data_IF_953801700560
#
_entry.id   IF_953801700560
#
_cell.length_a   1.000
_cell.length_b   1.000
_cell.length_c   1.000
_cell.angle_alpha   90.00
_cell.angle_beta   90.00
_cell.angle_gamma   90.00
#
_symmetry.space_group_name_H-M   'P 1'
#
loop_
_entity.id
_entity.type
_entity.pdbx_description
1 polymer ?
#
# COMPACT_ATOMS: atom_id res chain seq x y z
N UNK A 1 -21.30 24.66 -14.08
CA UNK A 1 -20.18 24.28 -14.08
C UNK A 1 -20.25 22.96 -13.99
N UNK A 2 -19.75 22.26 -14.93
CA UNK A 2 -20.33 20.58 -14.22
C UNK A 2 -18.45 19.94 -13.83
N UNK A 3 -18.78 20.35 -12.61
CA UNK A 3 -17.18 19.61 -11.85
C UNK A 3 -16.92 18.05 -11.92
N UNK A 4 -15.87 17.79 -12.61
CA UNK A 4 -15.44 16.61 -13.06
C UNK A 4 -15.38 15.69 -11.37
N UNK A 5 -16.36 14.77 -11.81
CA UNK A 5 -16.43 13.67 -10.78
C UNK A 5 -16.17 12.46 -11.31
N UNK A 6 -15.26 12.16 -12.81
CA UNK A 6 -15.12 11.05 -13.49
C UNK A 6 -13.58 11.23 -14.26
N UNK A 7 -13.03 9.74 -14.05
CA UNK A 7 -11.94 10.22 -15.06
C UNK A 7 -11.82 10.82 -16.85
N UNK A 8 -13.56 10.26 -17.09
CA UNK A 8 -14.01 10.85 -18.66
C UNK A 8 -14.35 12.00 -18.23
N UNK A 9 -15.00 12.64 -16.93
CA UNK A 9 -15.34 14.10 -17.20
C UNK A 9 -14.17 14.73 -16.59
N UNK A 10 -12.76 14.37 -16.59
CA UNK A 10 -11.71 15.09 -16.65
C UNK A 10 -11.45 15.65 -17.60
N UNK A 11 -11.30 14.61 -18.69
CA UNK A 11 -10.76 14.68 -19.85
C UNK A 11 -11.37 15.33 -20.90
N UNK A 12 -12.64 15.51 -20.70
CA UNK A 12 -13.88 16.50 -21.02
C UNK A 12 -13.48 17.77 -20.96
N UNK A 13 -13.50 18.10 -19.37
CA UNK A 13 -12.98 19.27 -18.97
C UNK A 13 -12.09 19.45 -19.91
N UNK A 14 -10.93 18.95 -19.77
CA UNK A 14 -9.69 19.61 -20.43
C UNK A 14 -9.32 19.87 -21.87
N UNK A 15 -10.28 18.80 -22.63
CA UNK A 15 -10.58 18.95 -23.64
C UNK A 15 -11.41 20.13 -24.40
N UNK A 16 -12.34 20.73 -23.17
CA UNK A 16 -12.83 22.05 -23.60
C UNK A 16 -12.57 23.41 -23.21
N UNK A 17 -11.20 23.03 -22.29
CA UNK A 17 -10.69 24.42 -22.38
C UNK A 17 -9.75 24.48 -23.42
N UNK A 18 -9.20 23.38 -23.84
CA UNK A 18 -8.70 23.66 -25.30
C UNK A 18 -9.31 24.16 -27.01
N UNK A 19 -10.34 24.09 -26.32
CA UNK A 19 -11.30 24.09 -27.47
C UNK A 19 -12.00 23.57 -27.68
N UNK A 20 -12.34 22.56 -27.60
CA UNK A 20 -13.18 21.25 -27.84
C UNK A 20 -14.61 21.30 -27.89
N UNK A 21 -15.79 21.14 -28.88
CA UNK A 21 -15.39 20.52 -29.97
C UNK A 21 -15.60 21.92 -30.86
N UNK A 22 -15.03 23.21 -30.85
CA UNK A 22 -15.12 23.92 -31.74
C UNK A 22 -13.96 24.17 -32.68
N UNK A 23 -12.78 23.49 -32.33
CA UNK A 23 -11.63 22.90 -32.52
C UNK A 23 -11.31 21.61 -32.23
N UNK A 24 -10.94 21.10 -33.57
CA UNK A 24 -10.78 19.93 -33.65
C UNK A 24 -8.99 19.20 -32.70
N UNK A 25 -9.20 18.95 -31.84
CA UNK A 25 -7.84 18.39 -31.00
C UNK A 25 -7.14 16.51 -31.09
N UNK A 26 -6.10 16.77 -32.34
CA UNK A 26 -5.87 15.19 -33.14
C UNK A 26 -5.26 15.07 -32.13
N UNK A 27 -5.52 14.35 -30.92
CA UNK A 27 -5.18 13.19 -30.24
C UNK A 27 -5.75 12.16 -29.92
N UNK A 28 -5.11 10.94 -30.06
CA UNK A 28 -6.31 9.59 -29.24
C UNK A 28 -6.35 9.47 -27.97
N UNK A 29 -8.15 8.57 -27.94
CA UNK A 29 -7.99 8.37 -26.56
C UNK A 29 -7.00 7.90 -25.68
N UNK A 30 -6.31 6.77 -26.08
CA UNK A 30 -5.44 5.94 -25.59
C UNK A 30 -4.56 7.26 -25.31
N UNK A 31 -4.31 8.14 -26.15
CA UNK A 31 -3.07 9.47 -25.44
C UNK A 31 -3.43 10.37 -24.74
N UNK A 32 -4.77 10.43 -24.76
CA UNK A 32 -5.26 10.94 -23.63
C UNK A 32 -5.47 10.30 -21.93
N UNK A 33 -5.51 8.77 -22.37
CA UNK A 33 -5.83 8.14 -20.89
C UNK A 33 -3.96 7.93 -20.28
N UNK A 34 -3.25 8.00 -21.52
CA UNK A 34 -1.75 8.09 -20.95
C UNK A 34 -1.26 9.42 -20.34
N UNK A 35 -1.84 10.26 -20.79
CA UNK A 35 -1.62 11.65 -20.02
C UNK A 35 -2.22 12.19 -18.65
N UNK A 36 -3.46 11.25 -18.37
CA UNK A 36 -4.39 11.22 -16.88
C UNK A 36 -3.17 10.45 -16.30
N UNK A 37 -2.54 9.39 -16.79
CA UNK A 37 -2.32 8.48 -15.53
C UNK A 37 -0.56 9.30 -15.11
N UNK A 38 -0.02 9.89 -16.13
CA UNK A 38 1.06 10.51 -15.64
C UNK A 38 0.77 11.78 -15.29
N UNK A 39 -0.62 12.37 -15.29
CA UNK A 39 -0.77 13.71 -14.39
C UNK A 39 -1.46 13.28 -12.66
N UNK A 40 -1.82 12.09 -13.17
CA UNK A 40 -2.33 11.48 -11.52
C UNK A 40 -1.07 10.68 -10.75
N UNK A 41 -0.17 10.14 -11.02
CA UNK A 41 1.39 9.88 -11.08
C UNK A 41 1.67 11.09 -10.02
N UNK A 42 1.88 12.46 -11.05
CA UNK A 42 2.58 13.00 -10.55
C UNK A 42 1.85 14.08 -9.88
N UNK A 43 0.49 14.23 -9.57
CA UNK A 43 -0.35 14.63 -8.33
C UNK A 43 -0.18 13.63 -7.14
N UNK A 44 0.18 12.36 -7.34
CA UNK A 44 0.36 11.45 -5.71
C UNK A 44 1.99 11.22 -5.61
N UNK A 45 2.80 11.92 -6.15
CA UNK A 45 4.14 12.00 -5.78
C UNK A 45 4.38 13.45 -5.28
N UNK A 46 3.78 14.47 -6.11
CA UNK A 46 4.32 15.90 -5.20
C UNK A 46 2.99 16.98 -5.07
N UNK A 47 1.81 16.35 -4.79
CA UNK A 47 0.66 17.44 -4.45
C UNK A 47 0.71 16.97 -2.82
N UNK A 48 0.81 17.42 -2.28
CA UNK A 48 0.13 17.66 -0.62
C UNK A 48 -1.40 16.39 -0.45
N UNK A 49 -1.91 17.00 -0.88
CA UNK A 49 -4.03 16.75 -0.72
C UNK A 49 -3.62 15.43 -1.33
N UNK A 50 -2.64 14.70 -1.70
CA UNK A 50 -2.76 13.04 -2.94
C UNK A 50 -2.46 12.44 -1.65
N UNK A 51 -1.96 12.45 -0.74
CA UNK A 51 -2.03 11.38 0.54
C UNK A 51 -2.33 11.91 1.93
N UNK A 52 -2.91 10.77 2.77
CA UNK A 52 -3.09 11.31 3.92
C UNK A 52 -2.53 10.58 4.60
N UNK A 53 -2.21 11.22 5.82
CA UNK A 53 -1.74 10.09 7.40
C UNK A 53 -2.84 8.81 8.04
N UNK A 54 -2.80 8.15 7.60
CA UNK A 54 -3.68 6.48 8.40
C UNK A 54 -3.13 6.04 9.16
N UNK A 55 -4.00 5.28 9.66
CA UNK A 55 -3.75 4.12 11.02
C UNK A 55 -4.18 2.77 10.32
N UNK A 56 -3.62 2.05 9.70
CA UNK A 56 -3.97 0.89 9.02
C UNK A 56 -3.73 -0.57 9.75
N UNK A 57 -5.32 -0.95 10.03
CA UNK A 57 -4.85 -2.29 10.85
C UNK A 57 -4.45 -3.28 10.10
N UNK A 58 -2.99 -4.03 10.58
CA UNK A 58 -2.73 -5.55 10.04
C UNK A 58 -3.17 -6.56 11.05
N UNK A 59 -4.12 -7.47 10.48
CA UNK A 59 -4.10 -8.81 11.29
C UNK A 59 -2.43 -9.88 11.11
N UNK A 60 -2.49 -10.28 11.67
CA UNK A 60 -1.62 -11.48 11.79
C UNK A 60 -2.23 -12.75 11.68
N UNK A 61 -2.76 -13.10 10.38
CA UNK A 61 -3.15 -14.08 10.11
C UNK A 61 -1.85 -15.52 9.92
N UNK A 62 -2.22 -16.54 9.93
CA UNK A 62 -1.92 -17.73 9.48
C UNK A 62 -1.75 -17.67 8.05
N UNK A 63 -0.18 -18.30 7.44
CA UNK A 63 -0.53 -18.45 6.20
C UNK A 63 -1.27 -19.79 5.83
N UNK A 64 -2.31 -19.81 4.15
CA UNK A 64 -3.56 -21.16 4.75
C UNK A 64 -2.75 -21.65 3.31
N UNK A 65 -3.06 -23.09 3.47
CA UNK A 65 -2.79 -23.99 1.97
C UNK A 65 -3.94 -25.10 1.90
N UNK A 66 -4.55 -24.93 0.52
CA UNK A 66 -5.13 -25.77 0.52
C UNK A 66 -4.69 -27.09 -0.18
N UNK A 67 -5.73 -28.57 0.52
CA UNK A 67 -4.98 -29.46 -0.15
C UNK A 67 -6.08 -29.77 -1.06
N UNK A 68 -5.94 -30.99 -2.09
CA UNK A 68 -6.58 -31.23 -2.74
C UNK A 68 -7.47 -32.15 -2.09
N UNK A 69 -7.36 -32.73 -1.30
CA UNK A 69 -8.43 -34.52 -0.36
C UNK A 69 -7.35 -33.86 1.11
N UNK A 70 -8.60 -33.75 2.35
CA UNK A 70 -8.12 -34.03 3.26
C UNK A 70 -8.77 -35.39 4.00
N UNK A 71 -9.24 -36.02 3.02
CA UNK A 71 -9.51 -37.32 3.63
C UNK A 71 -9.01 -38.61 4.13
N UNK A 72 -8.60 -38.50 5.34
CA UNK A 72 -7.95 -39.75 5.91
C UNK A 72 -6.22 -38.42 6.37
N UNK A 73 -6.40 -37.80 6.08
CA UNK A 73 -4.62 -36.54 6.23
C UNK A 73 -5.15 -35.70 7.68
N UNK A 74 -4.57 -36.64 8.81
CA UNK A 74 -4.71 -36.08 10.02
C UNK A 74 -3.62 -35.68 10.62
N UNK A 75 -2.97 -34.12 9.67
CA UNK A 75 -1.88 -34.06 10.27
C UNK A 75 -1.50 -33.32 11.70
N UNK A 76 -0.35 -33.44 12.59
CA UNK A 76 -0.20 -33.27 14.34
C UNK A 76 -0.44 -31.85 14.18
N UNK A 77 -1.16 -30.53 14.81
CA UNK A 77 -0.61 -29.27 15.00
C UNK A 77 1.11 -29.29 16.31
N UNK A 78 1.67 -28.28 14.78
CA UNK A 78 2.97 -27.60 15.74
C UNK A 78 3.89 -28.78 14.47
N UNK A 79 3.17 -30.02 13.44
CA UNK A 79 4.37 -30.74 13.03
C UNK A 79 5.00 -30.10 11.70
N UNK A 80 6.16 -30.18 11.33
CA UNK A 80 6.48 -29.78 10.41
C UNK A 80 6.04 -30.12 8.71
N UNK A 81 5.96 -29.52 8.19
CA UNK A 81 5.34 -30.39 6.66
C UNK A 81 6.41 -30.04 5.55
N UNK A 82 7.12 -30.74 4.63
CA UNK A 82 7.90 -30.34 4.27
C UNK A 82 7.06 -30.83 2.72
N UNK A 83 7.37 -29.59 1.29
CA UNK A 83 7.06 -30.32 -0.30
C UNK A 83 8.15 -31.07 -0.84
N UNK A 84 7.54 -32.05 -1.34
CA UNK A 84 8.65 -33.01 -2.33
C UNK A 84 9.11 -32.34 -3.33
N UNK A 85 8.78 -31.11 -3.71
CA UNK A 85 9.50 -30.74 -4.92
C UNK A 85 10.25 -29.33 -4.75
N UNK A 86 10.10 -28.97 -4.21
CA UNK A 86 10.19 -27.80 -3.75
C UNK A 86 11.45 -27.13 -2.48
N UNK A 87 11.16 -28.49 -1.86
CA UNK A 87 11.61 -28.75 -0.16
C UNK A 87 11.52 -27.62 0.63
N UNK A 88 10.49 -26.87 0.47
CA UNK A 88 9.73 -25.55 1.14
C UNK A 88 9.19 -26.42 2.74
N UNK A 89 9.22 -25.57 3.49
CA UNK A 89 8.80 -25.95 4.34
C UNK A 89 7.73 -25.26 5.71
N UNK A 90 7.00 -25.79 6.32
CA UNK A 90 6.42 -24.91 7.40
C UNK A 90 5.55 -25.62 8.60
N UNK A 91 5.21 -24.93 9.21
CA UNK A 91 4.86 -25.95 10.58
C UNK A 91 3.22 -25.60 10.51
N UNK A 92 2.12 -26.54 11.43
CA UNK A 92 1.11 -26.64 10.95
C UNK A 92 0.36 -26.18 12.16
N UNK A 93 -0.53 -24.96 12.20
CA UNK A 93 -1.37 -24.19 13.29
C UNK A 93 -2.27 -24.63 13.60
N UNK A 94 -3.24 -24.95 12.65
CA UNK A 94 -4.50 -25.35 12.71
C UNK A 94 -4.84 -26.05 11.04
N UNK A 95 -5.77 -27.47 11.51
CA UNK A 95 -6.53 -28.11 10.43
C UNK A 95 -7.67 -27.42 10.52
N UNK A 96 -8.18 -26.85 9.76
CA UNK A 96 -9.68 -26.22 8.88
C UNK A 96 -10.48 -27.19 8.46
N UNK A 97 -11.71 -26.80 8.58
CA UNK A 97 -12.57 -27.63 7.87
C UNK A 97 -12.24 -27.47 6.15
N UNK A 98 -12.88 -28.28 5.74
CA UNK A 98 -12.45 -27.81 3.73
C UNK A 98 -11.38 -27.78 3.18
N UNK A 99 -10.64 -28.95 3.34
CA UNK A 99 -9.50 -28.95 2.87
C UNK A 99 -8.14 -27.89 2.90
N UNK A 100 -8.10 -27.04 4.17
CA UNK A 100 -6.95 -26.05 4.56
C UNK A 100 -6.62 -26.41 5.57
N UNK A 101 -5.17 -26.20 5.48
CA UNK A 101 -4.15 -25.83 6.55
C UNK A 101 -3.76 -24.70 6.93
N UNK A 102 -3.55 -24.42 7.91
CA UNK A 102 -2.92 -23.26 8.46
C UNK A 102 -1.66 -23.13 8.93
N UNK A 103 -0.71 -22.66 8.35
CA UNK A 103 0.69 -22.98 8.87
C UNK A 103 1.39 -21.41 8.90
N UNK A 104 2.22 -21.80 9.18
CA UNK A 104 3.54 -20.46 10.29
C UNK A 104 4.83 -21.07 9.89
N UNK A 105 5.58 -19.85 9.92
CA UNK A 105 7.02 -19.90 9.85
C UNK A 105 7.34 -21.03 7.97
N UNK A 106 7.04 -20.59 7.03
CA UNK A 106 6.90 -20.80 5.76
C UNK A 106 8.15 -20.33 5.03
N UNK A 107 9.03 -21.20 5.22
CA UNK A 107 10.40 -21.56 4.61
C UNK A 107 10.62 -21.92 3.27
N UNK A 108 11.08 -21.10 2.15
CA UNK A 108 11.23 -21.85 0.44
C UNK A 108 9.66 -21.22 -0.13
N UNK A 109 9.34 -21.77 -1.20
CA UNK A 109 7.90 -21.38 -2.01
C UNK A 109 7.41 -22.96 -2.28
N UNK A 110 6.09 -23.35 -1.99
CA UNK A 110 5.44 -24.40 -1.99
C UNK A 110 5.18 -24.51 -3.90
N UNK A 111 5.09 -25.23 -4.01
CA UNK A 111 4.83 -26.05 -5.74
C UNK A 111 3.29 -25.59 -6.01
N UNK A 112 2.55 -25.52 -6.53
CA UNK A 112 1.34 -26.01 -6.89
C UNK A 112 1.28 -27.46 -7.27
N UNK A 113 0.49 -28.30 -6.70
CA UNK A 113 0.02 -29.66 -7.15
C UNK A 113 1.76 -30.41 -6.39
N UNK A 114 2.43 -30.14 -5.62
CA UNK A 114 3.10 -31.17 -4.84
C UNK A 114 2.84 -31.70 -3.84
N UNK A 115 3.02 -32.91 -3.56
CA UNK A 115 3.41 -33.61 -2.00
C UNK A 115 3.42 -33.02 -0.91
N UNK A 116 3.08 -32.47 -0.12
CA UNK A 116 3.35 -31.95 1.22
C UNK A 116 3.53 -33.54 2.28
N UNK A 117 4.18 -33.59 2.50
CA UNK A 117 4.39 -34.93 4.24
C UNK A 117 4.70 -34.18 5.54
N UNK A 118 4.14 -34.96 6.49
CA UNK A 118 4.56 -34.32 8.05
C UNK A 118 5.62 -35.49 8.73
N UNK A 119 6.20 -34.48 9.02
CA UNK A 119 7.31 -35.34 10.05
C UNK A 119 6.80 -35.77 10.75
N UNK A 120 5.91 -35.46 11.54
CA UNK A 120 5.35 -36.54 12.86
C UNK A 120 4.79 -37.28 12.59
N UNK A 121 3.42 -37.00 11.46
CA UNK A 121 2.22 -37.55 11.78
C UNK A 121 2.39 -38.84 10.31
N UNK A 122 3.47 -38.75 9.33
CA UNK A 122 3.98 -39.21 8.39
C UNK A 122 2.89 -39.08 7.15
N UNK A 123 1.75 -38.68 7.31
CA UNK A 123 1.03 -38.16 6.60
C UNK A 123 1.34 -37.25 5.08
N UNK A 124 0.79 -37.89 3.93
CA UNK A 124 1.13 -36.79 2.81
C UNK A 124 -0.54 -36.47 1.93
N UNK A 125 -0.01 -35.16 1.92
CA UNK A 125 -1.66 -35.03 0.94
C UNK A 125 -0.75 -33.99 -0.14
N UNK A 126 -1.58 -34.01 -1.41
CA UNK A 126 -1.03 -33.06 -2.67
C UNK A 126 -1.66 -31.94 -2.05
N UNK A 127 -0.75 -30.67 -2.80
CA UNK A 127 -1.48 -29.14 -2.66
C UNK A 127 -2.36 -28.99 -3.88
N UNK A 128 -3.52 -28.38 -3.25
CA UNK A 128 -4.21 -28.11 -4.63
C UNK A 128 -3.41 -27.14 -5.92
N UNK A 129 -3.84 -27.24 -7.16
CA UNK A 129 -3.48 -26.99 -8.18
C UNK A 129 -3.87 -25.04 -8.02
N UNK A 130 -4.54 -24.87 -7.50
CA UNK A 130 -5.56 -23.28 -7.49
C UNK A 130 -4.65 -22.73 -6.02
N UNK A 131 -3.91 -23.22 -5.75
CA UNK A 131 -3.87 -22.75 -3.80
C UNK A 131 -3.17 -21.27 -4.01
N UNK A 132 -3.95 -20.31 -3.64
CA UNK A 132 -3.30 -19.47 -3.39
C UNK A 132 -2.98 -19.41 -1.96
N UNK A 133 -1.66 -19.40 -1.84
CA UNK A 133 -0.99 -19.28 -0.74
C UNK A 133 -1.45 -17.73 -0.30
N UNK A 134 -1.98 -17.63 0.72
CA UNK A 134 -3.23 -16.15 0.94
C UNK A 134 -1.57 -16.11 2.66
N UNK A 135 -0.59 -15.58 1.81
CA UNK A 135 0.39 -15.03 3.33
C UNK A 135 0.41 -13.71 3.36
N UNK A 136 -0.36 -13.24 4.64
CA UNK A 136 -0.18 -11.87 4.94
C UNK A 136 1.42 -11.51 5.76
N UNK A 137 1.78 -12.72 5.90
CA UNK A 137 3.20 -12.28 6.66
C UNK A 137 4.27 -13.86 6.33
N UNK A 138 5.61 -13.60 5.91
CA UNK A 138 6.45 -14.87 6.46
C UNK A 138 7.09 -14.45 7.40
N UNK A 139 7.14 -15.50 8.31
CA UNK A 139 7.67 -15.17 9.72
C UNK A 139 9.18 -15.21 9.30
N UNK A 140 9.84 -16.09 8.46
CA UNK A 140 10.86 -16.50 8.40
C UNK A 140 11.57 -15.31 7.38
N UNK A 141 11.26 -14.59 6.51
CA UNK A 141 11.39 -13.28 6.12
C UNK A 141 10.90 -11.90 6.33
N UNK A 142 10.95 -11.81 8.14
CA UNK A 142 10.52 -11.29 8.98
C UNK A 142 9.75 -9.72 8.09
N UNK A 143 8.88 -9.91 7.06
CA UNK A 143 8.07 -8.98 6.58
C UNK A 143 6.55 -9.32 6.38
N UNK A 144 6.12 -8.64 6.18
CA UNK A 144 4.69 -8.31 5.99
C UNK A 144 4.12 -7.49 4.66
N UNK A 145 3.31 -8.14 3.65
CA UNK A 145 2.91 -7.92 2.69
C UNK A 145 1.66 -6.55 3.12
N UNK A 146 1.77 -5.45 2.05
CA UNK A 146 0.76 -4.04 2.32
C UNK A 146 -0.03 -3.67 1.41
N UNK A 147 -1.30 -3.27 1.49
CA UNK A 147 -1.47 -3.10 -0.17
C UNK A 147 -1.07 -2.12 -1.08
N UNK A 148 -1.38 -1.81 -2.32
CA UNK A 148 -0.48 -0.82 -3.17
C UNK A 148 -0.65 0.49 -2.47
N UNK A 149 -1.75 1.03 -2.07
CA UNK A 149 -2.17 2.59 -1.56
C UNK A 149 -1.55 3.11 -0.66
N UNK A 150 -0.49 2.15 0.40
CA UNK A 150 0.62 2.49 1.18
C UNK A 150 1.56 2.53 0.41
N UNK A 151 1.74 3.91 0.65
CA UNK A 151 3.19 5.47 -0.25
C UNK A 151 4.32 4.70 1.08
N UNK A 152 4.06 4.91 2.46
CA UNK A 152 5.24 4.93 3.28
C UNK A 152 4.44 4.63 4.49
N UNK A 153 5.74 3.73 5.19
CA UNK A 153 5.43 3.39 6.53
C UNK A 153 6.15 4.79 8.04
N UNK A 154 5.42 4.65 8.51
CA UNK A 154 6.07 5.95 9.53
C UNK A 154 6.43 5.47 11.17
N UNK A 155 5.87 4.75 11.76
CA UNK A 155 5.84 3.68 12.49
C UNK A 155 4.96 2.16 12.76
N UNK A 156 5.44 1.30 13.40
CA UNK A 156 4.74 0.31 13.69
C UNK A 156 4.21 0.24 14.94
N UNK A 157 2.65 0.28 15.83
CA UNK A 157 2.15 0.19 17.26
C UNK A 157 1.62 -1.35 17.25
N UNK A 158 2.26 -1.80 17.85
CA UNK A 158 1.98 -3.52 18.63
C UNK A 158 0.58 -3.27 19.36
N UNK A 159 -0.47 -4.06 18.78
CA UNK A 159 -1.36 -4.05 19.75
C UNK A 159 -1.67 -5.44 19.97
N UNK A 160 -0.96 -5.60 21.04
CA UNK A 160 -1.45 -6.94 21.87
C UNK A 160 -2.90 -6.95 22.96
N UNK A 161 -3.67 -6.40 22.36
CA UNK A 161 -5.06 -6.57 23.36
C UNK A 161 -5.27 -7.82 23.17
N UNK A 162 -4.75 -8.75 23.37
CA UNK A 162 -5.75 -10.01 24.24
C UNK A 162 -6.53 -10.03 25.59
N UNK A 163 -6.11 -8.85 26.57
CA UNK A 163 -6.49 -8.68 27.99
C UNK A 163 -7.35 -7.18 27.68
N UNK A 164 -9.12 -7.75 27.19
CA UNK A 164 -9.74 -6.27 27.31
C UNK A 164 -9.50 -6.09 28.74
N UNK A 165 -8.57 -5.60 29.62
CA UNK A 165 -8.41 -4.91 30.75
C UNK A 165 -7.27 -4.23 30.72
N UNK A 166 -8.07 -3.00 30.31
CA UNK A 166 -7.06 -1.75 30.90
C UNK A 166 -6.65 -2.25 32.38
N UNK A 167 -5.25 -2.69 31.75
CA UNK A 167 -4.47 -2.80 33.42
C UNK A 167 -4.14 -1.25 34.10
N UNK A 168 -4.63 -1.18 35.18
CA UNK A 168 -4.39 0.57 35.61
C UNK A 168 -3.10 0.28 36.07
N UNK A 169 -2.65 -0.41 36.69
CA UNK A 169 -0.92 -1.01 36.86
C UNK A 169 -0.44 -1.18 36.04
N UNK A 170 -0.51 -0.96 34.55
CA UNK A 170 0.24 -0.77 33.40
C UNK A 170 1.37 0.29 33.32
N UNK A 171 2.19 -0.03 33.50
CA UNK A 171 2.99 1.28 33.56
C UNK A 171 2.96 2.28 32.32
N UNK A 172 2.71 2.01 31.31
CA UNK A 172 2.15 2.95 30.27
C UNK A 172 0.92 3.33 30.84
N UNK A 173 -0.36 3.01 31.18
CA UNK A 173 -1.06 4.26 31.11
C UNK A 173 -0.88 4.99 32.71
N UNK A 174 0.22 4.33 33.25
CA UNK A 174 0.70 5.13 34.42
C UNK A 174 1.40 6.72 34.07
N UNK A 175 2.56 6.25 32.74
CA UNK A 175 3.05 7.24 32.27
C UNK A 175 2.19 8.35 31.26
N UNK A 176 1.10 7.78 31.07
CA UNK A 176 0.02 8.45 30.05
C UNK A 176 -0.74 9.34 31.53
N UNK A 177 -1.19 8.97 32.02
CA UNK A 177 -1.89 9.87 33.27
C UNK A 177 -0.85 10.71 34.20
N UNK A 178 0.54 10.54 34.14
CA UNK A 178 1.38 11.29 34.19
C UNK A 178 1.56 12.53 33.29
N UNK A 179 1.43 11.90 32.21
CA UNK A 179 1.67 13.27 30.87
C UNK A 179 0.52 14.08 31.26
N UNK A 180 -1.05 13.54 31.19
CA UNK A 180 -1.80 14.24 31.79
C UNK A 180 -1.64 15.52 32.46
N UNK A 181 -1.07 14.42 33.83
CA UNK A 181 -1.15 16.18 34.90
C UNK A 181 -0.09 16.87 34.81
N UNK A 182 0.89 16.72 34.25
CA UNK A 182 1.89 17.88 33.70
C UNK A 182 1.58 19.07 32.65
N UNK A 183 0.23 18.81 31.75
CA UNK A 183 -0.31 19.81 31.18
C UNK A 183 -0.55 21.06 31.98
N UNK A 184 -0.79 20.90 33.18
CA UNK A 184 -0.93 21.92 34.19
C UNK A 184 -0.36 22.39 34.88
N UNK A 185 0.88 22.61 34.30
CA UNK A 185 2.58 22.45 35.24
C UNK A 185 2.25 23.82 34.29
N UNK A 186 3.11 25.28 35.09
CA UNK A 186 2.88 26.62 34.27
C UNK A 186 4.46 26.65 33.80
N UNK A 187 5.45 25.48 34.12
CA UNK A 187 6.69 26.01 33.85
C UNK A 187 7.34 24.98 32.68
N UNK A 188 7.19 25.93 31.14
CA UNK A 188 7.92 25.55 30.42
C UNK A 188 9.47 24.44 30.16
N UNK A 189 10.03 25.28 31.45
CA UNK A 189 11.33 24.11 31.42
C UNK A 189 10.92 22.94 32.06
N UNK A 190 10.40 22.97 32.92
CA UNK A 190 9.58 21.42 33.73
C UNK A 190 9.48 20.35 32.60
N UNK A 191 8.28 21.03 32.03
CA UNK A 191 7.45 20.24 31.23
C UNK A 191 8.06 19.40 29.82
N UNK A 192 9.58 20.43 29.57
CA UNK A 192 10.18 19.93 28.61
C UNK A 192 11.32 18.35 29.20
N UNK A 193 11.99 18.92 30.62
CA UNK A 193 12.35 17.46 31.15
C UNK A 193 11.68 16.41 31.19
N UNK A 194 10.64 16.63 31.35
CA UNK A 194 9.67 15.45 32.11
C UNK A 194 9.11 14.51 31.00
N UNK A 195 9.19 15.30 29.44
CA UNK A 195 8.53 14.79 28.33
C UNK A 195 9.81 14.06 27.98
N UNK A 196 11.27 14.59 28.05
CA UNK A 196 12.29 13.98 27.94
C UNK A 196 12.84 12.97 28.80
N UNK A 197 12.50 12.46 30.20
CA UNK A 197 12.48 11.80 30.63
C UNK A 197 11.78 10.87 30.29
N UNK A 198 10.33 11.22 29.87
CA UNK A 198 9.44 9.85 29.63
C UNK A 198 9.24 9.56 28.12
N UNK A 199 10.01 9.94 26.88
CA UNK A 199 10.39 9.61 26.09
C UNK A 199 11.68 8.38 26.44
N UNK A 200 12.30 9.00 27.25
CA UNK A 200 13.32 7.94 27.38
C UNK A 200 13.25 6.54 27.97
N UNK A 201 12.14 6.66 29.05
CA UNK A 201 11.51 5.60 29.66
C UNK A 201 10.37 5.00 28.56
N UNK A 202 10.34 5.52 27.90
CA UNK A 202 9.18 4.33 26.62
C UNK A 202 10.24 4.17 25.92
N UNK A 203 11.16 4.60 25.14
CA UNK A 203 12.26 3.93 24.22
C UNK A 203 12.91 2.88 24.96
N UNK A 204 12.95 2.97 26.23
CA UNK A 204 13.53 1.65 27.26
C UNK A 204 12.74 0.59 27.54
N UNK A 205 11.71 0.58 27.50
CA UNK A 205 10.30 -0.28 28.40
C UNK A 205 9.47 -0.65 27.13
N UNK A 206 9.62 0.19 26.04
CA UNK A 206 8.46 0.07 24.82
C UNK A 206 9.27 0.05 23.72
N UNK A 207 10.20 0.24 23.31
CA UNK A 207 11.57 0.64 22.32
C UNK A 207 10.67 0.37 20.78
N UNK A 208 10.55 1.52 19.88
CA UNK A 208 10.40 1.24 18.72
C UNK A 208 10.82 0.45 18.46
N UNK A 209 10.11 -0.84 17.58
CA UNK A 209 10.85 -1.71 16.52
C UNK A 209 11.21 -0.92 14.84
N UNK A 210 12.44 -1.23 15.08
CA UNK A 210 12.58 -0.63 13.78
C UNK A 210 12.06 -1.57 12.59
N UNK A 211 12.33 -0.07 11.58
CA UNK A 211 11.37 -0.61 10.52
C UNK A 211 12.00 -0.15 9.04
N UNK A 212 11.52 -1.39 7.76
CA UNK A 212 12.32 -0.95 6.39
C UNK A 212 11.12 -1.11 5.97
N UNK A 213 10.73 -0.28 4.72
CA UNK A 213 9.46 -0.62 3.92
C UNK A 213 9.87 -0.39 2.79
N UNK A 214 9.45 -0.92 1.44
CA UNK A 214 9.97 -0.92 -0.03
C UNK A 214 8.61 -0.62 -0.42
N UNK A 215 8.30 0.22 -1.25
CA UNK A 215 6.95 0.98 -1.78
C UNK A 215 7.00 -0.28 -2.88
N UNK A 216 7.74 -0.46 -4.18
CA UNK A 216 8.49 -1.72 -5.26
C UNK A 216 8.12 -3.03 -4.97
N UNK A 217 8.07 -3.34 -3.58
CA UNK A 217 7.48 -4.45 -3.33
C UNK A 217 6.62 -4.59 -2.37
N UNK A 218 5.99 -3.64 -1.90
CA UNK A 218 4.46 -3.33 -0.75
C UNK A 218 5.24 -4.78 0.01
N UNK A 219 6.77 -4.22 0.54
CA UNK A 219 6.67 -5.13 2.14
C UNK A 219 7.48 -4.33 2.81
N UNK A 220 6.81 -4.51 4.04
CA UNK A 220 7.21 -4.24 5.28
C UNK A 220 7.84 -5.23 6.00
N UNK A 221 9.11 -4.68 6.14
CA UNK A 221 10.17 -5.45 7.52
C UNK A 221 10.18 -4.50 8.52
N UNK A 222 9.66 -5.57 9.93
CA UNK A 222 9.86 -5.12 11.23
C UNK A 222 10.99 -5.89 11.68
N UNK A 223 12.26 -5.65 12.51
CA UNK A 223 12.66 -6.28 13.58
C UNK A 223 12.60 -6.27 14.29
N UNK A 224 11.80 -7.19 14.74
CA UNK A 224 11.52 -7.89 15.72
C UNK A 224 11.83 -9.52 16.21
N UNK A 225 11.68 -9.67 17.40
CA UNK A 225 11.69 -11.41 17.58
C UNK A 225 10.50 -12.00 17.15
N UNK A 226 10.07 -12.71 15.89
CA UNK A 226 9.06 -12.93 15.03
C UNK A 226 8.71 -14.23 15.98
N UNK A 227 9.75 -15.16 16.35
CA UNK A 227 9.03 -16.41 17.35
C UNK A 227 8.41 -16.43 18.53
N UNK A 228 8.81 -15.03 19.20
CA UNK A 228 8.34 -15.12 19.98
C UNK A 228 7.02 -13.82 20.49
N UNK A 229 7.73 -12.78 19.57
CA UNK A 229 6.85 -11.24 19.83
C UNK A 229 5.53 -11.34 18.76
N UNK A 230 5.47 -12.25 18.16
CA UNK A 230 4.64 -12.13 16.72
C UNK A 230 3.20 -13.62 17.28
N UNK A 231 2.02 -13.08 17.75
CA UNK A 231 1.39 -14.47 18.00
C UNK A 231 0.11 -14.02 16.51
N UNK A 232 -0.27 -15.31 15.95
CA UNK A 232 -1.70 -15.37 15.20
C UNK A 232 -2.42 -14.89 15.94
N UNK A 233 -3.43 -14.15 15.30
CA UNK A 233 -4.87 -13.42 15.83
C UNK A 233 -4.23 -11.76 16.31
N UNK A 234 -2.90 -11.34 16.57
CA UNK A 234 -2.65 -10.21 16.96
C UNK A 234 -2.74 -9.43 15.60
N UNK A 235 -3.01 -8.16 16.23
CA UNK A 235 -3.33 -6.72 15.14
C UNK A 235 -1.51 -6.01 15.23
N UNK A 236 -0.92 -5.30 14.22
CA UNK A 236 -0.56 -4.05 14.57
C UNK A 236 -1.39 -2.96 14.16
N UNK A 237 -0.89 -1.62 14.39
CA UNK A 237 -0.97 -0.82 13.69
C UNK A 237 0.24 0.13 13.41
N UNK A 238 -0.15 -0.06 11.84
CA UNK A 238 0.98 0.83 11.02
C UNK A 238 0.57 2.02 11.08
N UNK A 239 0.95 3.30 11.19
CA UNK A 239 1.03 4.74 10.87
C UNK A 239 1.51 5.19 9.69
N UNK A 240 0.98 4.70 8.70
CA UNK A 240 1.04 5.10 7.25
C UNK A 240 1.10 6.73 6.49
N UNK A 241 1.38 6.63 5.01
CA UNK A 241 0.87 7.86 4.36
C UNK A 241 0.01 6.67 3.25
N UNK A 242 -0.96 6.92 3.09
CA UNK A 242 -1.91 6.17 1.95
C UNK A 242 -2.52 7.40 0.93
N UNK A 243 -2.21 6.45 -0.10
CA UNK A 243 -2.63 7.35 -1.59
C UNK A 243 -4.55 7.70 -1.42
N UNK A 244 -4.57 8.88 -1.47
CA UNK A 244 -6.08 8.82 -1.75
C UNK A 244 -6.50 8.24 -3.22
N UNK A 245 -7.48 7.40 -3.15
CA UNK A 245 -8.02 6.47 -4.41
C UNK A 245 -8.93 7.38 -5.23
N UNK A 246 -8.93 8.34 -6.24
CA UNK A 246 -9.59 9.16 -7.44
C UNK A 246 -11.20 8.17 -7.51
N UNK A 247 -11.56 7.24 -7.62
CA UNK A 247 -12.21 6.43 -7.81
C UNK A 247 -13.45 6.38 -6.53
N UNK A 248 -12.97 6.08 -5.35
CA UNK A 248 -13.57 6.71 -4.34
C UNK A 248 -13.78 7.83 -3.82
N UNK A 249 -12.20 9.03 -3.81
CA UNK A 249 -12.74 10.25 -3.51
C UNK A 249 -12.59 10.81 -4.75
N UNK A 250 -13.99 11.52 -5.49
CA UNK A 250 -14.04 11.87 -6.78
C UNK A 250 -13.82 13.40 -7.13
N UNK A 251 -13.78 14.31 -5.75
CA UNK A 251 -12.94 15.26 -5.53
C UNK A 251 -11.24 15.30 -6.01
N UNK A 252 -11.07 14.51 -5.86
CA UNK A 252 -9.77 14.49 -6.62
C UNK A 252 -9.66 14.57 -7.78
N UNK A 253 -10.44 14.46 -8.81
CA UNK A 253 -10.91 14.44 -10.29
C UNK A 253 -11.12 15.95 -10.50
N UNK A 254 -11.35 16.98 -9.49
CA UNK A 254 -11.94 18.51 -9.83
C UNK A 254 -10.95 19.66 -8.95
N UNK A 255 -9.77 19.15 -8.77
CA UNK A 255 -8.63 19.61 -8.17
C UNK A 255 -8.31 20.72 -9.15
N UNK A 256 -7.83 21.60 -8.64
CA UNK A 256 -7.21 22.66 -9.70
C UNK A 256 -6.00 22.80 -10.31
N UNK A 257 -5.20 22.14 -9.40
CA UNK A 257 -3.36 21.71 -9.99
C UNK A 257 -3.57 20.48 -11.22
N UNK A 258 -4.11 19.54 -10.42
CA UNK A 258 -4.68 18.23 -11.70
C UNK A 258 -5.34 18.54 -12.83
N UNK A 259 -6.41 19.63 -12.87
CA UNK A 259 -7.31 19.91 -14.27
C UNK A 259 -5.91 20.81 -15.03
N UNK A 260 -5.52 21.74 -14.47
CA UNK A 260 -4.47 22.48 -14.93
C UNK A 260 -2.83 21.87 -15.37
N UNK A 261 -2.66 20.96 -14.98
CA UNK A 261 -1.38 19.87 -15.09
C UNK A 261 -1.74 19.28 -15.97
N UNK A 262 -3.24 18.66 -16.06
CA UNK A 262 -3.35 17.74 -17.20
C UNK A 262 -3.57 18.42 -18.81
N UNK A 263 -4.25 19.63 -18.18
CA UNK A 263 -4.71 20.13 -19.92
C UNK A 263 -3.40 21.06 -20.45
N UNK A 264 -2.26 21.10 -19.58
CA UNK A 264 -1.04 21.30 -20.07
C UNK A 264 -0.04 20.05 -20.55
N UNK A 265 -0.61 18.99 -20.03
CA UNK A 265 0.17 17.76 -21.00
C UNK A 265 -0.83 17.20 -22.02
N UNK A 266 -2.09 17.48 -22.02
CA UNK A 266 -2.72 17.34 -23.32
C UNK A 266 -2.30 17.86 -24.22
N UNK A 267 -2.11 19.50 -24.08
CA UNK A 267 -1.71 20.31 -25.16
C UNK A 267 -0.02 20.51 -25.31
N UNK A 268 0.57 19.42 -24.88
CA UNK A 268 1.70 19.22 -24.96
C UNK A 268 1.86 17.99 -26.11
N UNK A 269 0.61 16.96 -25.87
CA UNK A 269 0.90 15.98 -26.23
C UNK A 269 0.79 16.13 -27.85
N UNK A 270 -1.08 17.53 -28.19
CA UNK A 270 -1.23 17.65 -29.47
C UNK A 270 -0.33 18.58 -30.20
N UNK A 271 0.64 19.55 -29.69
CA UNK A 271 1.89 20.34 -29.85
C UNK A 271 2.61 18.92 -30.60
N UNK A 272 2.84 18.15 -30.13
CA UNK A 272 3.74 16.98 -30.32
C UNK A 272 3.36 16.41 -31.69
N UNK A 273 2.25 15.96 -31.90
CA UNK A 273 1.21 15.31 -33.02
C UNK A 273 1.21 16.06 -34.30
N UNK A 274 0.88 17.56 -34.09
CA UNK A 274 1.44 18.43 -35.19
C UNK A 274 2.47 18.91 -35.32
N UNK A 275 3.26 19.08 -34.74
CA UNK A 275 5.07 18.97 -35.18
C UNK A 275 5.63 17.84 -36.27
N UNK A 276 5.12 17.05 -36.13
CA UNK A 276 5.37 15.81 -37.70
C UNK A 276 4.77 16.64 -38.36
N UNK A 277 3.70 17.61 -38.71
CA UNK A 277 3.53 18.21 -39.91
C UNK A 277 3.75 19.35 -39.95
N UNK A 278 4.94 19.89 -39.50
CA UNK A 278 5.75 21.19 -39.66
C UNK A 278 5.91 21.36 -41.03
N UNK A 279 5.76 22.45 -41.28
CA UNK A 279 6.05 22.71 -43.05
C UNK A 279 4.57 22.51 -44.48
N UNK A 280 3.92 21.66 -44.00
CA UNK A 280 2.55 21.28 -44.61
C UNK A 280 1.84 22.50 -44.61
N UNK A 281 1.84 23.09 -45.94
CA UNK A 281 0.18 24.30 -46.12
C UNK A 281 -0.80 23.64 -46.54
N UNK A 282 -1.75 23.78 -45.60
CA UNK A 282 -2.84 23.22 -46.11
C UNK A 282 -3.79 24.13 -46.91
N UNK A 283 -4.59 23.27 -47.67
CA UNK A 283 -5.29 24.42 -48.56
C UNK A 283 -5.87 26.00 -47.93
N UNK A 284 -5.59 27.23 -48.49
CA UNK A 284 -5.98 27.75 -48.29
C UNK A 284 -4.91 28.91 -47.83
N UNK A 285 -3.74 28.14 -47.71
CA UNK A 285 -2.09 28.78 -46.97
C UNK A 285 -2.10 29.06 -45.61
N UNK A 286 -3.05 28.15 -44.74
CA UNK A 286 -2.95 28.34 -43.55
C UNK A 286 -1.60 26.86 -42.99
N UNK A 287 -0.42 27.51 -41.70
CA UNK A 287 0.45 27.09 -41.62
C UNK A 287 -0.16 26.66 -40.46
N UNK A 288 0.24 25.00 -39.90
CA UNK A 288 0.03 24.51 -38.44
C UNK A 288 1.27 24.93 -37.67
N UNK A 289 1.11 25.40 -36.90
CA UNK A 289 2.45 25.99 -35.93
C UNK A 289 2.06 25.15 -34.19
N UNK A 290 2.48 23.50 -34.73
CA UNK A 290 2.63 22.47 -33.55
C UNK A 290 3.26 23.17 -32.56
N UNK A 291 4.95 23.53 -33.22
CA UNK A 291 6.15 23.94 -32.25
C UNK A 291 5.49 24.92 -31.32
N UNK A 292 4.61 26.07 -31.84
CA UNK A 292 4.52 26.91 -30.99
C UNK A 292 3.40 26.64 -29.86
N UNK A 293 2.51 25.86 -30.04
CA UNK A 293 1.75 25.09 -29.39
C UNK A 293 2.86 24.09 -27.95
N UNK A 294 3.48 23.38 -28.79
CA UNK A 294 4.29 22.52 -27.95
C UNK A 294 5.21 23.30 -26.61
N UNK A 295 5.75 24.35 -27.45
CA UNK A 295 6.77 25.70 -26.47
C UNK A 295 5.89 25.80 -25.07
N UNK A 296 4.40 26.53 -25.91
CA UNK A 296 3.65 26.79 -24.82
C UNK A 296 3.21 26.25 -23.79
N UNK A 297 2.89 24.95 -23.85
CA UNK A 297 2.76 23.69 -23.07
C UNK A 297 3.79 23.53 -22.01
N UNK A 298 5.08 23.83 -22.47
CA UNK A 298 6.29 23.38 -22.13
C UNK A 298 6.50 24.60 -20.81
N UNK A 299 6.20 25.05 -21.03
CA UNK A 299 6.12 26.63 -20.19
C UNK A 299 5.38 26.83 -19.06
N UNK A 300 3.81 26.28 -19.73
CA UNK A 300 2.53 26.25 -18.74
C UNK A 300 2.98 24.55 -17.54
N UNK A 301 3.60 23.76 -18.26
CA UNK A 301 4.10 22.69 -17.15
C UNK A 301 5.19 23.33 -15.94
N UNK A 302 6.06 24.14 -16.63
CA UNK A 302 6.93 24.81 -15.49
C UNK A 302 6.79 25.63 -14.47
#
# INVERSE_FOLDING_TARGET
MANPATRQGLIDYCLRDLGHPVIEINVDDDQLEDRVDEALQFYREFHYDSIELDYYKLEITPSVMRLQTLVGLNFTVGEKITGSTSDAYAYVVTLDAANQISVKSVSGTFVAGETITGEISGNAGALSSSSNFLTKGTFDNQYFELVDAITGVVKVMPLSERSSSVNLFDVRYQLMLNNIQSLTATDLVYYTQLKTHLNLINELMAGQKPIRFNRHQNRLYVDMDWKNDVQIGDFLILECYRILDPDTYTDVYNDYFLKRYLTSLIKRQWGNNLKKFEGVQMPGGVTLNGQKIFDEAMDEIK
#
